data_IF_147241499718
#
_entry.id   IF_147241499718
#
_cell.length_a   1.000
_cell.length_b   1.000
_cell.length_c   1.000
_cell.angle_alpha   90.00
_cell.angle_beta   90.00
_cell.angle_gamma   90.00
#
_symmetry.space_group_name_H-M   'P 1'
#
loop_
_entity.id
_entity.type
_entity.pdbx_description
1 polymer ?
#
# COMPACT_ATOMS: atom_id res chain seq x y z
N UNK A 1 22.89 -40.74 31.96
CA UNK A 1 23.29 -39.86 31.00
C UNK A 1 21.77 -39.02 30.93
N UNK A 2 21.41 -38.00 31.31
CA UNK A 2 20.34 -37.19 30.98
C UNK A 2 20.38 -36.43 29.60
N UNK A 3 20.49 -36.43 28.65
CA UNK A 3 19.98 -35.67 27.29
C UNK A 3 19.11 -34.36 27.56
N UNK A 4 19.57 -32.90 26.78
CA UNK A 4 18.86 -32.25 27.17
C UNK A 4 17.87 -32.11 25.50
N UNK A 5 16.37 -31.92 26.41
CA UNK A 5 15.34 -31.99 25.86
C UNK A 5 14.98 -30.75 25.06
N UNK A 6 14.65 -30.04 23.80
CA UNK A 6 14.48 -29.20 23.30
C UNK A 6 12.95 -29.38 22.31
N UNK A 7 12.18 -28.35 23.06
CA UNK A 7 10.34 -27.98 22.56
C UNK A 7 11.05 -26.85 21.68
N UNK A 8 9.92 -27.02 21.03
CA UNK A 8 9.35 -25.70 20.11
C UNK A 8 8.15 -24.96 21.02
N UNK A 9 7.99 -23.85 21.46
CA UNK A 9 6.82 -22.90 22.36
C UNK A 9 5.69 -22.91 21.35
N UNK A 10 4.36 -22.90 21.17
CA UNK A 10 3.63 -22.36 20.06
C UNK A 10 3.57 -20.74 20.08
N UNK A 11 4.09 -20.19 20.74
CA UNK A 11 4.90 -18.69 19.90
C UNK A 11 5.86 -18.62 19.47
N UNK A 12 6.55 -20.00 19.04
CA UNK A 12 7.78 -19.73 18.49
C UNK A 12 9.05 -19.63 18.76
N UNK A 13 8.91 -19.95 20.43
CA UNK A 13 9.72 -19.51 20.85
C UNK A 13 10.23 -21.14 21.40
N UNK A 14 11.72 -21.21 21.92
CA UNK A 14 12.39 -22.57 21.76
C UNK A 14 12.77 -22.89 23.62
N UNK A 15 12.12 -23.78 23.86
CA UNK A 15 12.41 -23.96 25.89
C UNK A 15 13.25 -25.38 25.33
N UNK A 16 14.15 -25.26 26.47
CA UNK A 16 15.83 -25.99 26.52
C UNK A 16 15.51 -26.32 27.85
N UNK A 17 14.98 -28.18 28.37
CA UNK A 17 15.29 -28.67 29.52
C UNK A 17 16.83 -29.25 29.09
N UNK A 18 17.59 -28.41 30.86
CA UNK A 18 18.78 -28.50 31.35
C UNK A 18 18.22 -28.94 32.64
N UNK A 19 18.97 -30.08 33.26
CA UNK A 19 18.87 -30.08 34.58
C UNK A 19 17.80 -30.07 35.73
N UNK A 20 16.74 -29.91 35.24
CA UNK A 20 15.36 -29.76 35.66
C UNK A 20 15.07 -28.07 35.54
N UNK A 21 15.64 -27.39 35.43
CA UNK A 21 15.85 -25.68 35.23
C UNK A 21 15.40 -25.19 33.51
N UNK A 22 13.98 -24.93 33.76
CA UNK A 22 13.48 -24.30 32.18
C UNK A 22 14.25 -22.80 31.95
N UNK A 23 14.86 -22.89 30.98
CA UNK A 23 15.29 -21.54 30.20
C UNK A 23 14.40 -21.83 28.99
N UNK A 24 13.65 -20.26 29.11
CA UNK A 24 12.73 -19.99 27.96
C UNK A 24 13.79 -18.75 27.27
N UNK A 25 14.31 -19.41 25.79
CA UNK A 25 14.75 -18.08 25.34
C UNK A 25 13.75 -17.65 24.48
N UNK A 26 13.22 -16.32 24.95
CA UNK A 26 12.73 -15.75 24.16
C UNK A 26 12.71 -15.84 22.42
N UNK A 27 11.49 -16.24 22.01
CA UNK A 27 10.77 -15.94 20.46
C UNK A 27 12.11 -14.64 20.09
N UNK A 28 12.79 -14.79 19.07
CA UNK A 28 13.66 -13.61 18.55
C UNK A 28 12.43 -12.39 18.67
N UNK A 29 12.09 -11.55 19.08
CA UNK A 29 11.68 -10.48 19.36
C UNK A 29 11.97 -9.42 17.64
N UNK A 30 10.45 -9.52 16.94
CA UNK A 30 10.89 -9.46 15.51
C UNK A 30 10.59 -7.92 15.95
N UNK A 31 12.10 -7.24 16.12
CA UNK A 31 12.41 -5.60 16.23
C UNK A 31 12.94 -5.23 14.65
N UNK A 32 11.49 -5.91 13.77
CA UNK A 32 11.44 -5.18 12.50
C UNK A 32 10.82 -3.83 12.92
N UNK A 33 11.24 -2.71 13.45
CA UNK A 33 11.08 -0.92 13.47
C UNK A 33 9.56 -1.13 12.19
N UNK A 34 8.27 -0.60 12.98
CA UNK A 34 7.50 -0.45 11.75
C UNK A 34 7.68 0.40 10.66
N UNK A 35 7.02 -0.22 9.72
CA UNK A 35 7.95 0.63 8.50
C UNK A 35 7.45 2.46 8.72
N UNK A 36 8.36 2.88 7.87
CA UNK A 36 7.91 4.45 7.72
C UNK A 36 7.30 4.76 6.35
N UNK A 37 6.16 5.38 6.34
CA UNK A 37 5.88 5.83 4.48
C UNK A 37 7.51 6.32 3.69
N UNK A 38 6.98 5.75 2.74
CA UNK A 38 8.12 5.23 1.72
C UNK A 38 9.07 4.08 1.66
N UNK A 39 8.92 3.62 2.54
CA UNK A 39 9.87 2.15 2.93
C UNK A 39 9.43 1.39 1.90
N UNK A 40 10.32 0.63 0.98
CA UNK A 40 10.19 -0.42 0.16
C UNK A 40 9.96 -1.47 0.51
N UNK A 41 8.93 -2.32 0.55
CA UNK A 41 8.87 -3.74 1.50
C UNK A 41 9.50 -4.48 0.89
N UNK A 42 9.52 -6.03 1.31
CA UNK A 42 10.37 -6.64 0.42
C UNK A 42 10.03 -7.72 -0.35
N UNK A 43 8.51 -7.32 -0.85
CA UNK A 43 7.71 -7.62 -1.93
C UNK A 43 7.94 -6.62 -3.06
N UNK A 44 8.63 -5.61 -2.82
CA UNK A 44 8.82 -4.39 -3.63
C UNK A 44 7.20 -3.12 -3.47
N UNK A 45 6.52 -3.72 -2.96
CA UNK A 45 5.03 -2.31 -2.55
C UNK A 45 6.57 -1.53 -1.79
N UNK A 46 5.63 -0.14 -1.48
CA UNK A 46 6.03 0.90 -1.01
C UNK A 46 4.58 1.04 0.02
N UNK A 47 5.42 1.15 1.24
CA UNK A 47 4.33 1.81 2.46
C UNK A 47 3.69 2.89 2.26
N UNK A 48 2.66 3.26 2.55
CA UNK A 48 1.57 4.44 1.71
C UNK A 48 0.98 5.07 3.02
N UNK A 49 1.58 4.21 4.56
CA UNK A 49 0.65 4.86 4.99
C UNK A 49 -0.12 4.07 5.70
N UNK A 50 -1.23 4.99 6.96
CA UNK A 50 -2.79 4.49 7.18
C UNK A 50 -3.80 4.65 6.23
N UNK A 51 -4.37 3.96 6.11
CA UNK A 51 -5.71 3.98 5.05
C UNK A 51 -6.47 4.59 6.21
N UNK A 52 -7.12 6.39 6.05
CA UNK A 52 -8.12 7.22 6.86
C UNK A 52 -9.89 6.64 6.43
N UNK A 53 -9.92 5.04 5.43
CA UNK A 53 -11.24 5.02 5.31
C UNK A 53 -11.35 3.20 5.95
N UNK A 54 -9.87 2.81 6.49
CA UNK A 54 -10.44 1.49 6.70
C UNK A 54 -9.17 1.23 8.12
N UNK A 55 -8.68 2.36 8.30
CA UNK A 55 -7.40 1.95 9.36
C UNK A 55 -6.22 0.84 9.35
N UNK A 56 -6.44 0.83 8.41
CA UNK A 56 -5.16 -0.06 8.34
C UNK A 56 -3.79 0.44 7.42
N UNK A 57 -2.48 -0.30 7.30
CA UNK A 57 -1.72 -0.03 6.69
C UNK A 57 -2.36 -0.52 5.31
N UNK A 58 -2.07 0.72 4.10
CA UNK A 58 -1.97 0.68 3.26
C UNK A 58 -0.42 0.82 2.44
N UNK A 59 -0.37 -0.20 0.84
CA UNK A 59 0.68 0.08 0.49
C UNK A 59 0.55 0.52 -1.27
N UNK A 60 1.20 0.65 -1.60
CA UNK A 60 1.41 1.42 -3.20
C UNK A 60 1.76 0.24 -4.20
N UNK A 61 1.70 0.59 -5.25
CA UNK A 61 2.60 0.03 -6.37
C UNK A 61 3.94 1.18 -6.15
N UNK A 62 5.06 0.90 -7.21
CA UNK A 62 6.26 1.16 -7.17
C UNK A 62 6.36 2.11 -8.00
N UNK A 63 5.31 2.53 -8.88
CA UNK A 63 5.35 3.08 -10.18
C UNK A 63 3.45 3.09 -10.34
N UNK A 64 2.88 3.95 -10.65
CA UNK A 64 2.00 4.04 -11.99
C UNK A 64 1.48 2.95 -12.80
N UNK A 65 0.36 2.68 -12.69
CA UNK A 65 0.05 2.22 -14.24
C UNK A 65 0.63 2.52 -15.50
N UNK A 66 1.50 1.83 -16.59
CA UNK A 66 1.90 2.60 -18.23
C UNK A 66 0.57 3.15 -18.69
N UNK A 67 -0.14 3.43 -18.11
CA UNK A 67 -1.25 4.08 -19.21
C UNK A 67 -2.09 4.67 -18.21
N UNK A 68 -2.44 5.47 -18.97
CA UNK A 68 -3.67 6.80 -18.22
C UNK A 68 -4.56 5.98 -19.01
N UNK A 69 -5.99 6.00 -18.10
CA UNK A 69 -6.96 5.10 -18.26
C UNK A 69 -8.36 6.25 -17.98
N UNK A 70 -9.88 5.42 -18.58
CA UNK A 70 -10.85 5.85 -18.25
C UNK A 70 -11.15 4.86 -16.84
N UNK A 71 -11.57 6.13 -15.56
CA UNK A 71 -11.73 4.83 -14.34
C UNK A 71 -12.17 3.73 -14.47
N UNK A 72 -13.29 3.32 -15.28
CA UNK A 72 -13.99 1.85 -15.18
C UNK A 72 -12.60 0.81 -15.79
N UNK A 73 -11.80 1.24 -16.56
CA UNK A 73 -10.92 0.47 -17.08
C UNK A 73 -9.48 0.19 -16.03
N UNK A 74 -9.39 2.32 -15.07
CA UNK A 74 -8.87 1.70 -14.06
C UNK A 74 -8.91 0.83 -12.84
N UNK A 75 -10.18 0.38 -12.47
CA UNK A 75 -10.79 -0.14 -11.87
C UNK A 75 -10.73 -1.45 -11.74
N UNK A 76 -11.03 -1.82 -13.34
CA UNK A 76 -10.94 -3.54 -13.81
C UNK A 76 -9.29 -3.95 -13.68
N UNK A 77 -8.27 -2.86 -14.36
CA UNK A 77 -7.23 -2.96 -14.46
C UNK A 77 -6.35 -3.45 -12.64
N UNK A 78 -6.61 -2.55 -12.14
CA UNK A 78 -6.28 -2.85 -10.68
C UNK A 78 -6.74 -4.19 -9.97
N UNK A 79 -8.18 -4.44 -10.03
CA UNK A 79 -8.44 -5.61 -9.68
C UNK A 79 -7.83 -6.80 -10.88
N UNK A 80 -7.40 -7.16 -11.75
CA UNK A 80 -6.82 -7.73 -12.42
C UNK A 80 -5.58 -8.14 -12.02
N UNK A 81 -4.48 -7.16 -11.24
CA UNK A 81 -3.48 -6.86 -11.35
C UNK A 81 -2.82 -8.16 -10.39
N UNK A 82 -2.03 -8.54 -11.01
CA UNK A 82 -1.04 -9.63 -10.23
C UNK A 82 0.35 -9.36 -10.08
N UNK A 83 0.68 -8.17 -8.81
CA UNK A 83 1.68 -7.73 -9.10
C UNK A 83 2.44 -7.75 -7.85
N UNK A 84 3.72 -8.24 -7.38
CA UNK A 84 4.51 -7.96 -6.12
C UNK A 84 3.55 -9.10 -5.09
N UNK A 85 3.47 -10.10 -5.92
CA UNK A 85 2.78 -11.17 -4.85
C UNK A 85 1.49 -11.20 -4.72
N UNK A 86 0.35 -9.89 -4.87
CA UNK A 86 -0.57 -9.39 -4.61
C UNK A 86 -1.79 -9.98 -5.51
N UNK A 87 -2.92 -9.72 -5.26
CA UNK A 87 -4.09 -9.53 -6.26
C UNK A 87 -5.11 -8.98 -6.05
N UNK A 88 -5.06 -8.10 -4.77
CA UNK A 88 -6.14 -7.30 -3.77
C UNK A 88 -5.89 -6.19 -4.36
N UNK A 89 -4.97 -5.64 -5.45
CA UNK A 89 -5.24 -3.94 -5.66
C UNK A 89 -6.71 -3.57 -6.23
N UNK A 90 -6.51 -2.14 -6.16
CA UNK A 90 -7.60 -1.02 -6.09
C UNK A 90 -7.23 0.16 -6.88
N UNK A 91 -8.02 0.83 -7.07
CA UNK A 91 -7.87 2.55 -6.99
C UNK A 91 -8.30 2.83 -6.00
N UNK A 92 -6.99 4.12 -5.36
CA UNK A 92 -7.38 4.72 -4.09
C UNK A 92 -8.58 5.02 -4.11
N UNK A 93 -9.34 5.72 -2.74
CA UNK A 93 -10.41 6.29 -2.58
C UNK A 93 -9.95 7.62 -2.40
N UNK A 94 -10.90 8.97 -2.58
CA UNK A 94 -10.39 10.01 -2.48
C UNK A 94 -9.44 10.36 -1.03
N UNK A 95 -10.06 9.73 0.16
CA UNK A 95 -9.19 10.05 1.24
C UNK A 95 -7.80 9.67 0.97
N UNK A 96 -7.77 8.10 0.49
CA UNK A 96 -6.26 7.49 0.23
C UNK A 96 -5.39 8.40 -0.88
N UNK A 97 -5.88 8.95 -1.78
CA UNK A 97 -5.31 9.45 -2.71
C UNK A 97 -4.60 10.53 -2.01
N UNK A 98 -5.85 11.20 -1.24
CA UNK A 98 -5.04 12.89 -0.61
C UNK A 98 -3.96 12.30 0.29
N UNK A 99 -3.95 11.10 1.02
CA UNK A 99 -2.48 10.44 1.35
C UNK A 99 -1.26 10.43 0.92
N UNK A 100 -1.52 9.67 -0.35
CA UNK A 100 -0.23 9.28 -1.24
C UNK A 100 -0.15 10.81 -2.02
N UNK A 101 -0.61 11.93 -1.79
CA UNK A 101 -0.30 13.67 -2.37
C UNK A 101 0.54 13.64 -1.13
N UNK A 102 -0.15 13.69 -0.21
CA UNK A 102 0.39 14.19 0.84
C UNK A 102 2.13 13.80 1.42
N UNK A 103 2.18 12.13 1.15
CA UNK A 103 3.85 11.45 1.17
C UNK A 103 3.89 11.21 -0.18
N UNK A 104 3.32 12.12 -0.80
CA UNK A 104 4.03 11.80 -2.70
C UNK A 104 5.70 11.64 -2.72
N UNK A 105 6.55 12.78 -1.81
CA UNK A 105 7.79 12.68 -1.77
C UNK A 105 8.39 11.33 -1.45
N UNK A 106 7.74 11.03 -0.80
CA UNK A 106 8.57 9.88 0.34
C UNK A 106 8.24 8.54 -0.21
N UNK A 107 7.01 8.42 -0.98
CA UNK A 107 6.54 7.43 -2.21
C UNK A 107 7.42 7.25 -2.74
N UNK A 108 7.29 8.31 -3.69
CA UNK A 108 8.05 8.51 -4.97
C UNK A 108 7.19 7.65 -6.54
N UNK A 109 7.86 8.32 -7.48
CA UNK A 109 7.32 7.78 -8.53
C UNK A 109 5.80 8.77 -9.11
N UNK A 110 5.43 9.77 -8.71
CA UNK A 110 4.25 10.43 -9.65
C UNK A 110 4.85 11.16 -10.12
N UNK A 111 4.22 11.57 -10.87
CA UNK A 111 4.08 12.85 -11.88
C UNK A 111 3.74 14.07 -11.36
N UNK A 112 4.53 15.31 -11.08
CA UNK A 112 4.18 16.33 -10.15
C UNK A 112 4.27 17.61 -11.38
N UNK A 113 4.50 17.56 -12.39
CA UNK A 113 4.08 18.71 -12.97
C UNK A 113 2.78 19.49 -12.87
N UNK A 114 1.99 18.20 -12.33
CA UNK A 114 0.70 19.44 -12.77
C UNK A 114 -0.11 19.26 -13.34
N UNK A 115 0.94 18.83 -15.31
CA UNK A 115 -0.09 19.08 -16.26
C UNK A 115 -1.29 18.20 -16.56
N UNK A 116 -2.16 18.63 -16.92
CA UNK A 116 -3.36 17.61 -17.76
C UNK A 116 -2.68 16.73 -19.12
N UNK A 117 -3.42 15.12 -18.75
CA UNK A 117 -4.05 14.87 -17.83
C UNK A 117 -2.43 13.91 -17.19
N UNK A 118 -1.54 14.07 -17.36
CA UNK A 118 -0.88 13.52 -16.23
C UNK A 118 -0.52 13.85 -15.24
N UNK A 119 -0.81 14.72 -15.04
CA UNK A 119 -0.25 15.02 -13.20
C UNK A 119 -1.52 15.13 -12.47
N UNK A 120 -2.75 14.53 -12.85
CA UNK A 120 -4.03 14.28 -12.76
C UNK A 120 -4.42 12.88 -11.99
N UNK A 121 -4.77 12.61 -11.33
CA UNK A 121 -5.02 11.05 -10.85
C UNK A 121 -6.26 10.82 -10.34
N UNK A 122 -6.42 9.28 -10.27
CA UNK A 122 -7.55 8.90 -10.72
C UNK A 122 -8.00 8.58 -8.90
N UNK A 123 -9.25 8.79 -8.16
CA UNK A 123 -9.94 8.57 -7.06
C UNK A 123 -10.92 7.44 -7.67
N UNK A 124 -11.02 6.27 -6.92
CA UNK A 124 -12.58 5.38 -6.73
C UNK A 124 -13.92 6.08 -6.71
N UNK A 125 -14.12 7.04 -5.69
CA UNK A 125 -14.86 7.82 -5.00
C UNK A 125 -15.70 8.68 -6.35
N UNK A 126 -16.82 8.20 -6.29
CA UNK A 126 -17.75 8.81 -7.14
C UNK A 126 -18.19 10.62 -6.45
N UNK A 127 -18.09 11.27 -7.10
CA UNK A 127 -18.99 12.56 -7.60
C UNK A 127 -20.22 12.73 -7.42
N UNK A 128 -20.86 12.48 -8.62
CA UNK A 128 -22.31 11.83 -8.96
C UNK A 128 -22.00 11.20 -10.16
N UNK A 129 -23.19 10.79 -10.69
CA UNK A 129 -23.15 9.52 -11.61
C UNK A 129 -21.80 9.45 -12.28
N UNK A 130 -21.52 10.49 -13.66
CA UNK A 130 -21.20 10.40 -14.23
C UNK A 130 -19.95 10.90 -14.19
N UNK A 131 -19.32 11.38 -13.05
CA UNK A 131 -18.28 12.24 -12.79
C UNK A 131 -17.46 11.15 -11.69
N UNK A 132 -16.25 11.74 -11.24
CA UNK A 132 -15.22 10.91 -10.03
C UNK A 132 -14.38 12.01 -9.69
N UNK A 133 -13.75 11.45 -8.30
CA UNK A 133 -12.99 12.92 -7.60
C UNK A 133 -11.46 12.15 -8.20
N UNK A 134 -10.62 13.56 -8.69
CA UNK A 134 -9.37 13.15 -8.78
C UNK A 134 -8.70 13.69 -8.07
N UNK A 135 -7.16 13.68 -8.04
CA UNK A 135 -5.95 15.11 -7.01
C UNK A 135 -5.02 14.97 -8.27
N UNK A 136 -5.11 16.61 -8.48
CA UNK A 136 -3.30 16.72 -8.98
C UNK A 136 -2.44 17.02 -8.09
N UNK A 137 -1.33 16.28 -8.51
CA UNK A 137 -0.46 15.91 -7.51
C UNK A 137 0.78 17.01 -7.43
N UNK A 138 1.28 18.06 -7.88
CA UNK A 138 1.92 19.16 -8.38
C UNK A 138 1.34 19.88 -6.68
N UNK A 139 -0.02 20.17 -6.44
CA UNK A 139 -0.10 21.14 -5.27
C UNK A 139 -1.54 20.71 -4.81
N UNK A 140 -2.41 19.06 -5.23
CA UNK A 140 -2.94 18.63 -4.15
C UNK A 140 -4.23 19.05 -4.43
N UNK A 141 -4.59 20.03 -5.54
CA UNK A 141 -5.88 20.17 -6.08
C UNK A 141 -7.13 19.44 -6.62
N UNK A 142 -7.74 19.12 -5.83
CA UNK A 142 -8.89 18.22 -5.96
C UNK A 142 -10.47 18.37 -6.96
N UNK A 143 -10.30 17.91 -7.61
CA UNK A 143 -11.47 18.03 -8.86
C UNK A 143 -12.07 16.99 -8.97
N UNK A 144 -13.39 16.75 -10.17
CA UNK A 144 -14.01 16.27 -10.74
C UNK A 144 -14.20 16.02 -12.05
N UNK A 145 -13.69 14.73 -12.87
CA UNK A 145 -13.72 14.98 -13.99
C UNK A 145 -15.10 13.60 -14.16
N UNK A 146 -15.69 13.71 -15.58
CA UNK A 146 -15.82 12.30 -16.60
C UNK A 146 -15.34 11.22 -16.50
N UNK A 147 -16.10 10.23 -16.33
CA UNK A 147 -15.36 8.68 -15.60
C UNK A 147 -14.45 8.11 -17.06
N UNK A 148 -14.98 8.89 -18.39
CA UNK A 148 -14.75 8.79 -19.93
C UNK A 148 -12.97 9.37 -19.60
N UNK A 149 -12.38 10.41 -19.05
CA UNK A 149 -11.48 10.92 -19.66
C UNK A 149 -10.14 9.56 -18.83
N UNK A 150 -9.11 10.12 -19.42
CA UNK A 150 -7.92 9.49 -19.26
C UNK A 150 -6.85 10.16 -18.47
N UNK A 151 -6.70 9.37 -17.31
CA UNK A 151 -6.10 9.49 -16.35
C UNK A 151 -5.27 8.82 -15.45
N UNK A 152 -3.93 9.04 -15.10
CA UNK A 152 -3.37 8.15 -14.56
C UNK A 152 -3.66 7.34 -13.47
N UNK A 153 -3.20 6.11 -12.86
CA UNK A 153 -3.94 5.18 -11.70
C UNK A 153 -2.35 4.94 -10.99
N UNK A 154 -2.59 5.17 -9.55
CA UNK A 154 -1.72 4.67 -8.65
C UNK A 154 -2.24 3.61 -7.92
N UNK A 155 -2.23 1.98 -8.31
CA UNK A 155 -2.91 1.07 -7.39
C UNK A 155 -2.66 0.94 -5.96
N UNK A 156 -3.38 0.95 -4.89
CA UNK A 156 -3.26 0.63 -3.63
C UNK A 156 -3.97 -0.79 -3.00
N UNK A 157 -4.01 -1.38 -2.22
CA UNK A 157 -4.26 -2.01 -1.42
C UNK A 157 -3.58 -2.69 -0.08
#
# INVERSE_FOLDING_TARGET
MYGAKIELAADGGVIVYTNGTVKMKPAPANDAAAPKIGDKMPDSTVFAGISPDTNKPMYATPADASLTMKLNDAQEYAAKLDAHGHRDWRVPTKAELNVLFNNRAAIGGFNVTGSYPAGWYWSASPYHGWDAWCQRFSDGAQHYYHKDYHLPVRPVR
#
